data_IF_233166854458
#
_entry.id   IF_233166854458
#
_cell.length_a   1.000
_cell.length_b   1.000
_cell.length_c   1.000
_cell.angle_alpha   90.00
_cell.angle_beta   90.00
_cell.angle_gamma   90.00
#
_symmetry.space_group_name_H-M   'P 1'
#
loop_
_entity.id
_entity.type
_entity.pdbx_description
1 polymer ?
#
# COMPACT_ATOMS: atom_id res chain seq x y z
N UNK A 1 22.30 -11.41 -36.09
CA UNK A 1 22.54 -12.51 -35.31
C UNK A 1 22.85 -11.68 -33.60
N UNK A 2 24.08 -11.63 -33.19
CA UNK A 2 24.66 -10.94 -31.74
C UNK A 2 24.27 -10.59 -31.47
N UNK A 3 23.84 -9.02 -31.96
CA UNK A 3 23.19 -7.87 -31.19
C UNK A 3 21.86 -7.94 -30.89
N UNK A 4 21.06 -8.74 -32.15
CA UNK A 4 19.54 -8.83 -31.67
C UNK A 4 19.10 -9.98 -30.31
N UNK A 5 20.46 -10.99 -29.93
CA UNK A 5 19.88 -11.36 -28.86
C UNK A 5 20.72 -10.88 -27.55
N UNK A 6 21.56 -9.69 -27.49
CA UNK A 6 21.91 -9.12 -26.40
C UNK A 6 20.67 -8.66 -26.13
N UNK A 7 20.13 -7.28 -27.03
CA UNK A 7 18.75 -6.63 -26.77
C UNK A 7 18.06 -7.02 -26.33
N UNK A 8 17.17 -8.31 -26.68
CA UNK A 8 16.41 -9.14 -26.23
C UNK A 8 16.98 -9.95 -24.10
N UNK A 9 17.82 -9.98 -24.23
CA UNK A 9 18.58 -10.15 -22.82
C UNK A 9 18.31 -9.00 -22.38
N UNK A 10 18.97 -8.06 -22.09
CA UNK A 10 18.49 -6.30 -21.78
C UNK A 10 17.44 -6.23 -21.70
N UNK A 11 16.16 -6.34 -22.90
CA UNK A 11 14.90 -6.20 -22.16
C UNK A 11 14.68 -7.01 -20.69
N UNK A 12 14.78 -8.26 -21.23
CA UNK A 12 14.14 -8.93 -19.70
C UNK A 12 14.70 -8.66 -18.59
N UNK A 13 16.18 -8.69 -18.51
CA UNK A 13 16.37 -8.44 -17.45
C UNK A 13 16.38 -6.92 -16.75
N UNK A 14 15.67 -5.91 -17.49
CA UNK A 14 15.52 -4.52 -17.54
C UNK A 14 13.56 -4.87 -16.48
N UNK A 15 13.07 -5.96 -17.46
CA UNK A 15 11.42 -6.02 -16.76
C UNK A 15 11.46 -7.18 -15.40
N UNK A 16 12.77 -8.13 -15.64
CA UNK A 16 12.52 -8.54 -14.08
C UNK A 16 12.87 -7.69 -13.09
N UNK A 17 14.21 -6.91 -13.02
CA UNK A 17 14.16 -5.61 -11.95
C UNK A 17 12.78 -4.82 -11.79
N UNK A 18 12.56 -4.25 -12.91
CA UNK A 18 11.34 -3.37 -12.63
C UNK A 18 10.15 -4.09 -11.85
N UNK A 19 10.26 -5.82 -12.19
CA UNK A 19 8.62 -6.10 -11.01
C UNK A 19 9.57 -6.44 -9.80
N UNK A 20 10.64 -6.72 -9.56
CA UNK A 20 11.07 -6.62 -8.10
C UNK A 20 11.03 -5.43 -7.29
N UNK A 21 10.90 -4.25 -8.41
CA UNK A 21 11.04 -3.15 -7.57
C UNK A 21 9.73 -2.96 -6.93
N UNK A 22 8.80 -3.78 -7.32
CA UNK A 22 7.08 -3.55 -6.17
C UNK A 22 7.36 -4.19 -5.16
N UNK A 23 8.43 -4.89 -4.53
CA UNK A 23 8.94 -5.66 -3.47
C UNK A 23 9.95 -4.43 -3.17
N UNK A 24 9.73 -3.52 -2.79
CA UNK A 24 10.59 -2.31 -2.94
C UNK A 24 10.28 -2.38 -1.34
N UNK A 25 11.57 -1.88 -0.25
CA UNK A 25 11.76 -1.81 1.13
C UNK A 25 10.86 -0.62 1.55
N UNK A 26 9.60 -1.29 2.51
CA UNK A 26 8.65 -0.85 2.93
C UNK A 26 9.39 -0.24 4.16
N UNK A 27 9.46 1.18 4.72
CA UNK A 27 10.00 1.83 5.65
C UNK A 27 8.72 1.35 6.77
N UNK A 28 7.41 1.50 6.57
CA UNK A 28 6.56 0.93 7.57
C UNK A 28 6.92 -0.38 8.07
N UNK A 29 6.99 -1.43 6.96
CA UNK A 29 7.10 -2.77 7.34
C UNK A 29 8.66 -2.82 8.64
N UNK A 30 9.46 -2.05 8.38
CA UNK A 30 10.04 -2.26 8.67
C UNK A 30 10.46 -1.54 10.31
N UNK A 31 9.97 -0.61 10.48
CA UNK A 31 9.10 -0.25 12.00
C UNK A 31 8.00 -1.48 12.62
N UNK A 32 7.34 -1.91 11.90
CA UNK A 32 6.80 -3.27 12.51
C UNK A 32 7.83 -4.40 12.73
N UNK A 33 8.77 -4.83 12.13
CA UNK A 33 10.05 -5.59 12.10
C UNK A 33 10.82 -5.18 13.39
N UNK A 34 11.15 -3.83 13.44
CA UNK A 34 11.66 -3.45 14.72
C UNK A 34 11.08 -3.65 15.85
N UNK A 35 10.07 -3.82 16.45
CA UNK A 35 9.57 -4.40 17.42
C UNK A 35 9.81 -3.56 19.07
N UNK A 36 10.05 -2.02 18.44
CA UNK A 36 10.38 -1.30 19.23
C UNK A 36 9.20 -1.10 20.41
N UNK A 37 8.48 -1.99 20.45
CA UNK A 37 7.31 -1.51 21.31
C UNK A 37 6.43 -0.14 21.63
N UNK A 38 6.45 0.39 20.38
CA UNK A 38 5.60 2.00 20.15
C UNK A 38 4.30 1.26 20.39
N UNK A 39 3.81 0.32 20.08
CA UNK A 39 2.28 0.33 20.13
C UNK A 39 1.28 0.67 18.65
N UNK A 40 2.50 1.35 17.82
CA UNK A 40 1.48 1.90 16.27
C UNK A 40 3.10 2.14 15.76
N UNK A 41 2.34 2.32 14.15
CA UNK A 41 3.53 2.79 13.24
C UNK A 41 3.51 4.09 12.93
N UNK A 42 4.99 4.93 12.86
CA UNK A 42 4.81 6.96 12.95
C UNK A 42 4.89 6.32 11.86
N UNK A 43 3.72 7.34 10.95
CA UNK A 43 3.30 7.70 9.54
C UNK A 43 4.39 8.66 9.60
N UNK A 44 4.75 9.58 8.45
CA UNK A 44 5.40 10.50 7.94
C UNK A 44 5.67 11.77 8.37
N UNK A 45 4.51 11.59 9.51
CA UNK A 45 3.90 12.84 9.88
C UNK A 45 3.46 13.78 8.84
N UNK A 46 3.25 13.92 7.98
CA UNK A 46 1.98 14.79 6.92
C UNK A 46 0.88 14.75 7.67
N UNK A 47 0.30 16.04 7.96
CA UNK A 47 -1.47 16.05 7.92
C UNK A 47 -1.86 16.48 6.36
N UNK A 48 -2.79 15.80 6.27
CA UNK A 48 -3.48 16.96 5.03
C UNK A 48 -4.55 17.20 5.78
N UNK A 49 -5.39 18.53 5.92
CA UNK A 49 -6.31 19.27 6.47
C UNK A 49 -7.54 19.79 5.21
N UNK A 50 -8.62 19.29 5.66
CA UNK A 50 -10.04 19.17 4.49
C UNK A 50 -10.84 20.99 5.15
N UNK A 51 -10.56 21.87 4.59
CA UNK A 51 -12.01 22.40 4.99
C UNK A 51 -13.04 21.88 5.12
N UNK A 52 -14.37 22.66 5.68
CA UNK A 52 -15.65 21.94 5.89
C UNK A 52 -16.24 21.33 4.12
N UNK A 53 -16.16 22.44 3.00
CA UNK A 53 -16.53 22.35 1.74
C UNK A 53 -15.56 21.45 1.25
N UNK A 54 -14.51 20.92 1.47
CA UNK A 54 -13.90 19.89 0.88
C UNK A 54 -13.55 18.68 1.32
N UNK A 55 -14.55 18.09 2.56
CA UNK A 55 -14.44 16.81 3.04
C UNK A 55 -15.47 15.73 2.10
N UNK A 56 -15.26 14.99 1.80
CA UNK A 56 -15.23 13.94 0.93
C UNK A 56 -16.96 13.88 1.84
N UNK A 57 -18.13 13.45 0.91
CA UNK A 57 -18.92 12.69 1.55
C UNK A 57 -18.45 11.40 2.22
N UNK A 58 -19.63 10.79 3.00
CA UNK A 58 -19.87 9.48 3.81
C UNK A 58 -20.78 8.72 2.95
N UNK A 59 -19.63 7.52 2.44
CA UNK A 59 -20.79 6.93 1.28
C UNK A 59 -21.24 5.62 2.93
N UNK A 60 -22.48 5.23 2.10
CA UNK A 60 -23.17 4.15 3.45
C UNK A 60 -22.08 2.63 3.45
N UNK A 61 -21.72 1.64 3.69
CA UNK A 61 -21.53 0.26 3.94
C UNK A 61 -22.43 -0.22 5.17
N UNK A 62 -21.92 -1.53 4.65
CA UNK A 62 -22.46 -2.41 5.25
C UNK A 62 -21.41 -4.29 4.91
N UNK A 63 -21.49 -4.75 5.46
CA UNK A 63 -20.80 -6.15 5.77
C UNK A 63 -21.36 -7.09 6.90
N UNK A 64 -20.61 -7.95 6.90
CA UNK A 64 -20.52 -9.28 7.97
C UNK A 64 -19.33 -9.31 8.92
N UNK A 65 -19.46 -9.20 9.81
CA UNK A 65 -18.38 -9.41 10.71
C UNK A 65 -17.59 -10.94 10.86
N UNK A 66 -16.52 -10.44 11.48
CA UNK A 66 -16.14 -11.97 12.13
C UNK A 66 -16.69 -12.99 12.63
N UNK A 67 -17.85 -12.31 13.96
CA UNK A 67 -18.89 -13.08 14.52
C UNK A 67 -19.68 -13.40 13.82
N UNK A 68 -20.28 -13.25 12.09
CA UNK A 68 -21.33 -13.83 11.19
C UNK A 68 -22.76 -12.31 11.94
N UNK A 69 -22.34 -11.38 12.45
CA UNK A 69 -23.27 -10.38 12.49
C UNK A 69 -23.02 -8.85 11.49
N UNK A 70 -24.21 -8.93 10.94
CA UNK A 70 -24.71 -7.55 10.28
C UNK A 70 -24.00 -6.58 10.81
N UNK A 71 -23.43 -5.77 10.40
CA UNK A 71 -22.85 -4.48 10.10
C UNK A 71 -23.67 -3.25 9.25
N UNK A 72 -23.99 -2.26 9.56
CA UNK A 72 -24.84 -1.33 8.70
C UNK A 72 -24.38 0.03 9.26
N UNK A 73 -24.35 1.20 8.30
CA UNK A 73 -23.63 1.94 8.81
C UNK A 73 -25.15 3.12 8.74
N UNK A 74 -26.46 2.91 8.97
CA UNK A 74 -27.54 3.21 9.22
C UNK A 74 -28.24 2.68 10.33
N UNK A 75 -27.60 1.78 10.57
CA UNK A 75 -28.10 1.19 12.38
C UNK A 75 -28.06 2.23 13.59
#
# INVERSE_FOLDING_TARGET
>A
MRRAKLFKLGLIAATVTALLAACANDPLADQFRAGDNKNYIAGDGTVTEFALGSRPGFESFSGVTESGQTLDSSA
#
